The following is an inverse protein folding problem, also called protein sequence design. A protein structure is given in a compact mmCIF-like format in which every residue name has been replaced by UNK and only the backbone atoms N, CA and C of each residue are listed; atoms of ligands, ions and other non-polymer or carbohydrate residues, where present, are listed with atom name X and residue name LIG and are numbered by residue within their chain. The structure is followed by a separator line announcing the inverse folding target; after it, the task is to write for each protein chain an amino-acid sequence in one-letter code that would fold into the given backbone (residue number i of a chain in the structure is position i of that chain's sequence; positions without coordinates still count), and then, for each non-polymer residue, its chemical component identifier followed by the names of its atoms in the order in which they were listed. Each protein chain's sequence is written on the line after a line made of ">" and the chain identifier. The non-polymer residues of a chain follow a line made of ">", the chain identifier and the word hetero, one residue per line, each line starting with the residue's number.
data_IF_358799490611
#
_entry.id   IF_358799490611
#
_cell.length_a   1.000
_cell.length_b   1.000
_cell.length_c   1.000
_cell.angle_alpha   90.00
_cell.angle_beta   90.00
_cell.angle_gamma   90.00
#
_symmetry.space_group_name_H-M   'P 1'
#
loop_
_entity.id
_entity.type
_entity.pdbx_description
1 polymer ?
#
# COMPACT_ATOMS: atom_id res chain seq x y z
N UNK A 1 3.60 14.13 -1.83
CA UNK A 1 3.77 12.87 -1.34
C UNK A 1 5.18 12.69 -1.30
N UNK A 2 5.35 11.14 -1.25
CA UNK A 2 6.64 10.21 -1.43
C UNK A 2 5.80 8.50 -0.69
N UNK A 3 6.29 7.39 -2.14
CA UNK A 3 6.56 6.53 -1.87
C UNK A 3 7.40 5.41 -0.97
N UNK A 4 7.69 4.90 0.03
CA UNK A 4 8.47 4.17 0.03
C UNK A 4 8.84 2.84 -1.14
N UNK A 5 9.97 2.82 -1.45
CA UNK A 5 10.09 1.52 -2.76
C UNK A 5 10.24 0.55 -1.30
N UNK A 6 9.73 -0.77 -2.25
CA UNK A 6 9.92 -2.05 -1.73
C UNK A 6 10.46 -2.56 -0.09
N UNK A 7 8.53 -1.69 0.06
CA UNK A 7 7.87 -2.07 1.29
C UNK A 7 8.28 -3.85 2.01
N UNK A 8 8.67 -3.75 3.17
CA UNK A 8 9.18 -4.88 3.63
C UNK A 8 10.07 -5.60 3.61
N UNK A 9 10.59 -5.44 2.24
CA UNK A 9 11.90 -5.90 1.32
C UNK A 9 13.15 -5.11 1.62
N UNK A 10 12.79 -3.84 2.44
CA UNK A 10 13.49 -3.03 2.90
C UNK A 10 14.05 -3.57 4.53
N UNK A 11 13.43 -4.41 5.21
CA UNK A 11 13.46 -4.94 6.26
C UNK A 11 14.32 -6.22 5.78
N UNK A 12 15.51 -6.77 6.56
CA UNK A 12 15.91 -8.39 6.59
C UNK A 12 15.18 -9.08 8.03
N UNK A 13 14.81 -10.06 7.64
CA UNK A 13 15.03 -11.22 8.37
C UNK A 13 15.81 -11.60 9.49
N UNK A 14 15.44 -11.75 10.76
CA UNK A 14 16.32 -12.22 11.76
C UNK A 14 16.87 -13.96 11.51
N UNK A 15 18.02 -14.03 11.52
CA UNK A 15 18.55 -15.28 11.13
C UNK A 15 18.07 -16.10 11.84
N UNK A 16 17.63 -16.25 12.80
CA UNK A 16 16.98 -17.15 13.65
C UNK A 16 15.28 -17.55 13.00
N UNK A 17 14.90 -16.74 12.39
CA UNK A 17 13.59 -16.94 11.63
C UNK A 17 13.75 -17.36 9.88
N UNK A 18 14.60 -16.98 9.62
CA UNK A 18 15.49 -18.40 7.87
C UNK A 18 14.24 -19.49 7.69
N UNK A 19 14.61 -20.32 9.10
CA UNK A 19 14.00 -21.44 8.78
C UNK A 19 12.20 -21.32 8.35
N UNK A 20 11.33 -20.38 8.60
CA UNK A 20 10.29 -20.08 8.47
C UNK A 20 10.26 -19.36 7.46
N UNK A 21 11.13 -18.99 6.49
CA UNK A 21 11.22 -18.53 4.87
C UNK A 21 11.69 -19.23 4.40
N UNK A 22 11.58 -20.50 4.03
CA UNK A 22 11.94 -21.42 3.12
C UNK A 22 11.15 -21.50 2.05
N UNK A 23 11.47 -21.28 0.55
CA UNK A 23 10.72 -21.90 -0.41
C UNK A 23 10.93 -22.39 -1.13
N UNK A 24 10.25 -23.35 -1.89
CA UNK A 24 10.49 -24.34 -2.83
C UNK A 24 10.37 -23.71 -4.28
N UNK A 25 11.32 -23.75 -5.11
CA UNK A 25 11.14 -22.85 -6.41
C UNK A 25 10.77 -23.89 -7.44
N UNK A 26 10.25 -23.41 -8.61
CA UNK A 26 9.61 -24.70 -9.92
C UNK A 26 11.18 -25.63 -10.51
N UNK A 27 12.07 -24.74 -10.09
CA UNK A 27 13.39 -25.78 -10.40
C UNK A 27 13.41 -26.63 -9.41
N UNK A 28 12.93 -27.16 -8.26
CA UNK A 28 12.99 -27.70 -7.35
C UNK A 28 14.40 -27.43 -6.29
N UNK A 29 15.13 -26.53 -6.37
CA UNK A 29 15.78 -25.73 -5.34
C UNK A 29 15.02 -25.09 -4.15
N UNK A 30 15.48 -25.77 -2.95
CA UNK A 30 15.30 -24.59 -1.44
C UNK A 30 16.07 -23.56 -1.75
N UNK A 31 14.99 -22.57 -1.26
CA UNK A 31 16.00 -20.78 -1.42
C UNK A 31 15.19 -20.46 0.10
N UNK A 32 16.47 -19.39 0.88
CA UNK A 32 15.69 -18.81 1.56
C UNK A 32 15.79 -17.86 1.30
N UNK A 33 14.55 -16.71 1.87
CA UNK A 33 14.32 -15.90 1.71
C UNK A 33 14.72 -14.90 2.90
N UNK A 34 15.72 -13.95 2.80
CA UNK A 34 16.76 -13.02 3.60
C UNK A 34 15.90 -11.89 4.32
N UNK A 35 15.00 -11.30 3.66
CA UNK A 35 13.82 -10.13 3.80
C UNK A 35 12.56 -10.66 4.30
N UNK A 36 11.94 -9.77 4.58
CA UNK A 36 10.67 -10.29 4.86
C UNK A 36 9.56 -10.05 3.72
N UNK A 37 9.12 -10.98 3.47
CA UNK A 37 7.78 -11.78 2.11
C UNK A 37 6.83 -10.45 2.46
N UNK A 38 5.99 -10.78 0.87
CA UNK A 38 4.87 -9.79 0.71
C UNK A 38 4.15 -11.61 1.20
N UNK A 39 2.89 -11.27 2.22
CA UNK A 39 1.88 -12.07 2.67
C UNK A 39 1.99 -12.84 3.56
N UNK A 40 3.45 -11.90 4.33
CA UNK A 40 4.09 -13.13 5.66
C UNK A 40 2.96 -11.92 6.48
N UNK A 41 1.90 -12.51 7.76
CA UNK A 41 1.24 -11.84 8.36
C UNK A 41 2.20 -10.79 9.38
N UNK A 42 2.98 -10.99 9.94
CA UNK A 42 3.86 -10.02 10.65
C UNK A 42 4.53 -9.19 9.84
N UNK A 43 4.79 -9.16 8.69
CA UNK A 43 5.42 -8.34 7.64
C UNK A 43 4.93 -6.63 7.63
N UNK A 44 3.84 -6.47 7.64
CA UNK A 44 2.91 -5.55 7.97
C UNK A 44 3.47 -4.67 8.83
N UNK A 45 3.22 -5.36 9.89
CA UNK A 45 3.00 -4.57 11.72
C UNK A 45 5.01 -4.58 11.93
N UNK A 46 6.12 -5.20 11.13
CA UNK A 46 7.18 -4.87 11.40
C UNK A 46 7.52 -3.55 10.68
N UNK A 47 7.13 -3.23 9.07
CA UNK A 47 6.66 -2.19 8.14
C UNK A 47 6.82 -1.13 8.54
N UNK A 48 5.29 -1.36 9.50
CA UNK A 48 4.51 -0.26 10.57
C UNK A 48 5.32 0.20 10.95
N UNK A 49 5.92 -0.50 11.84
CA UNK A 49 7.36 0.31 12.99
C UNK A 49 8.10 0.94 12.60
N UNK A 50 8.41 0.46 11.57
CA UNK A 50 9.65 1.55 10.67
C UNK A 50 8.98 2.70 10.08
N UNK A 51 8.23 2.18 9.62
CA UNK A 51 7.64 3.49 8.99
C UNK A 51 6.81 4.76 9.48
N UNK A 52 6.60 4.30 11.14
CA UNK A 52 5.79 4.73 12.39
C UNK A 52 7.53 5.84 12.97
N UNK A 53 8.41 5.10 13.31
CA UNK A 53 9.67 5.73 13.42
C UNK A 53 10.60 6.49 12.60
N UNK A 54 10.10 6.23 11.18
CA UNK A 54 10.40 7.27 10.17
C UNK A 54 9.34 8.90 10.61
N UNK A 55 8.55 8.41 10.74
CA UNK A 55 7.56 9.61 10.65
C UNK A 55 7.43 10.66 12.10
N UNK A 56 8.13 9.76 13.06
CA UNK A 56 8.66 10.15 14.55
C UNK A 56 9.71 11.56 14.18
N UNK A 57 10.68 11.02 13.39
CA UNK A 57 11.85 11.68 13.10
C UNK A 57 11.75 12.45 12.10
N UNK A 58 10.87 12.31 11.15
CA UNK A 58 10.60 13.61 10.35
C UNK A 58 9.58 14.94 11.04
N UNK A 59 9.16 14.20 12.20
CA UNK A 59 8.41 15.33 12.95
C UNK A 59 9.01 15.76 14.19
N UNK A 60 9.98 15.51 14.51
CA UNK A 60 10.61 16.32 15.57
C UNK A 60 11.74 16.64 14.88
N UNK A 61 11.82 16.73 13.40
CA UNK A 61 12.99 17.56 12.85
C UNK A 61 12.36 18.92 12.62
N UNK A 62 11.13 18.75 12.00
CA UNK A 62 10.05 20.29 11.83
C UNK A 62 9.14 20.90 12.56
N UNK A 63 8.63 20.18 14.05
CA UNK A 63 7.48 20.38 15.03
C UNK A 63 7.62 21.96 15.37
N UNK A 64 8.45 22.49 15.65
CA UNK A 64 8.73 23.69 15.84
C UNK A 64 9.18 24.58 14.86
N UNK A 65 9.44 24.42 13.76
CA UNK A 65 9.72 25.37 12.51
C UNK A 65 8.51 25.99 11.63
N UNK A 66 7.97 24.52 11.02
CA UNK A 66 7.47 24.80 9.97
C UNK A 66 5.51 24.08 10.01
N UNK A 67 5.41 23.47 11.29
CA UNK A 67 4.23 22.86 11.61
C UNK A 67 3.89 21.61 10.60
N UNK A 68 4.64 21.16 10.37
CA UNK A 68 4.29 19.90 9.23
C UNK A 68 3.78 18.59 9.91
N UNK A 69 2.86 18.45 8.81
CA UNK A 69 2.06 17.29 9.60
C UNK A 69 2.18 16.10 8.45
N UNK A 70 2.32 15.00 8.77
CA UNK A 70 2.67 14.01 7.68
C UNK A 70 1.97 12.67 7.89
N UNK A 71 1.07 11.93 7.44
CA UNK A 71 0.42 11.05 7.46
C UNK A 71 0.95 9.99 6.57
N UNK A 72 0.79 8.40 7.07
CA UNK A 72 1.36 7.24 5.79
C UNK A 72 0.16 6.84 6.20
N UNK A 73 -0.24 5.75 4.61
CA UNK A 73 -0.69 4.02 4.70
C UNK A 73 0.57 3.13 3.87
N UNK A 74 0.72 2.01 5.25
CA UNK A 74 1.77 1.55 4.49
C UNK A 74 3.01 2.11 3.80
N UNK A 75 3.10 1.76 2.58
CA UNK A 75 4.26 2.72 1.68
C UNK A 75 3.88 3.93 1.40
N UNK A 76 2.82 4.66 1.21
CA UNK A 76 2.23 5.24 1.49
C UNK A 76 2.29 6.52 1.69
N UNK A 77 3.27 8.13 1.67
CA UNK A 77 3.54 8.77 2.46
C UNK A 77 3.01 10.55 2.32
N UNK A 78 1.73 11.46 2.71
CA UNK A 78 1.49 12.12 2.40
C UNK A 78 2.00 13.18 3.63
N UNK A 79 2.36 14.39 2.81
CA UNK A 79 3.14 15.42 3.81
C UNK A 79 2.31 16.86 3.68
N UNK A 80 1.97 17.94 4.64
CA UNK A 80 1.42 18.73 4.46
C UNK A 80 1.78 20.00 5.39
N UNK A 81 1.77 20.83 4.49
CA UNK A 81 2.60 22.07 5.43
C UNK A 81 1.53 23.57 4.89
N UNK A 82 2.00 24.21 6.06
CA UNK A 82 1.46 25.84 5.74
C UNK A 82 2.02 26.38 4.64
N UNK A 83 0.94 27.16 3.14
CA UNK A 83 1.73 27.64 2.18
C UNK A 83 2.50 28.97 2.74
N UNK A 84 2.67 29.56 4.25
CA UNK A 84 3.74 30.28 4.51
C UNK A 84 5.45 30.12 4.34
N UNK A 85 5.74 28.77 4.53
CA UNK A 85 6.98 28.18 4.35
C UNK A 85 7.10 27.41 3.04
N UNK A 86 8.54 27.98 2.58
CA UNK A 86 9.19 27.32 1.42
C UNK A 86 10.05 26.15 1.78
N UNK A 87 9.52 25.47 1.53
CA UNK A 87 10.19 23.99 1.97
C UNK A 87 9.87 23.30 1.08
N UNK A 88 10.52 22.38 0.50
CA UNK A 88 10.66 21.36 -0.72
C UNK A 88 10.14 20.06 0.38
N UNK A 89 9.81 19.29 -0.74
CA UNK A 89 9.41 17.69 -0.51
C UNK A 89 10.71 16.95 -0.17
N UNK A 90 12.10 17.50 -1.29
CA UNK A 90 13.55 17.02 -0.88
C UNK A 90 14.21 17.07 0.48
N UNK A 91 14.11 18.44 0.85
CA UNK A 91 14.14 19.16 2.28
C UNK A 91 13.82 17.92 3.35
N UNK A 92 12.25 17.72 3.23
CA UNK A 92 11.79 16.89 4.39
C UNK A 92 11.90 15.33 4.32
N UNK A 93 12.45 14.71 2.65
CA UNK A 93 12.86 13.63 2.51
C UNK A 93 15.03 12.99 3.25
N UNK A 94 15.43 14.37 3.01
CA UNK A 94 16.94 14.58 3.86
C UNK A 94 16.86 14.24 5.04
N UNK A 95 16.02 14.48 5.67
CA UNK A 95 16.12 13.96 6.94
C UNK A 95 16.45 12.74 7.56
N UNK A 96 15.88 11.81 6.37
CA UNK A 96 15.70 10.04 6.51
C UNK A 96 16.90 9.49 5.76
N UNK A 97 17.88 10.49 5.21
CA UNK A 97 19.21 10.22 4.14
C UNK A 97 19.96 9.22 5.12
N UNK A 98 20.63 9.70 5.97
CA UNK A 98 21.22 9.00 7.09
C UNK A 98 20.83 7.37 7.29
N UNK A 99 19.54 7.57 7.34
CA UNK A 99 19.17 6.20 7.86
C UNK A 99 19.23 4.77 6.70
N UNK A 100 19.25 5.60 5.81
CA UNK A 100 18.96 4.63 4.75
C UNK A 100 17.59 4.43 4.15
N UNK A 101 16.49 5.11 4.66
CA UNK A 101 15.31 5.20 3.85
C UNK A 101 15.04 4.89 3.02
N UNK A 102 14.35 3.98 2.29
CA UNK A 102 14.05 3.70 0.71
C UNK A 102 13.09 4.46 0.29
N UNK A 103 13.07 5.72 -0.14
CA UNK A 103 12.51 6.47 -1.06
C UNK A 103 12.07 6.43 -1.91
N UNK A 104 11.36 5.82 -2.80
CA UNK A 104 11.15 5.81 -4.49
C UNK A 104 11.71 7.04 -5.25
N UNK A 105 12.44 7.19 -6.10
CA UNK A 105 12.40 8.13 -6.53
C UNK A 105 11.87 8.89 -7.90
N UNK A 106 10.93 7.95 -8.25
CA UNK A 106 9.67 8.59 -9.02
C UNK A 106 8.11 8.90 -8.93
N UNK A 107 8.20 8.14 -7.85
CA UNK A 107 6.40 8.13 -7.16
C UNK A 107 6.46 9.15 -5.81
N UNK A 108 6.77 10.29 -6.15
CA UNK A 108 7.20 11.50 -5.36
C UNK A 108 6.07 12.83 -6.24
N UNK A 109 5.58 13.66 -5.13
CA UNK A 109 4.93 14.90 -5.92
C UNK A 109 5.31 15.62 -5.19
N UNK A 110 5.70 16.99 -5.30
CA UNK A 110 5.94 18.25 -4.64
C UNK A 110 4.43 18.36 -3.90
N UNK A 111 4.93 19.55 -3.09
CA UNK A 111 3.60 20.06 -1.95
C UNK A 111 2.72 20.74 -3.20
N UNK A 112 1.24 20.62 -2.84
CA UNK A 112 0.68 21.33 -4.09
C UNK A 112 -1.22 21.50 -3.21
N UNK A 113 -1.73 22.17 -4.13
CA UNK A 113 -3.09 22.21 -3.27
C UNK A 113 -3.74 20.78 -3.61
N UNK A 114 -3.40 20.15 -4.31
CA UNK A 114 -3.63 18.81 -4.69
C UNK A 114 -2.77 17.76 -4.79
N UNK A 115 -3.61 16.98 -4.16
CA UNK A 115 -2.25 15.46 -4.57
C UNK A 115 -3.15 14.10 -4.68
N UNK A 116 -2.81 12.93 -5.26
CA UNK A 116 -2.55 11.76 -5.52
C UNK A 116 -2.28 10.67 -4.50
N UNK A 117 -3.52 10.57 -3.14
CA UNK A 117 -2.69 10.05 -2.39
C UNK A 117 -3.44 8.54 -2.06
N UNK A 118 -3.19 7.21 -2.06
CA UNK A 118 -4.25 6.02 -2.05
C UNK A 118 -5.11 5.72 -3.08
N UNK A 119 -4.21 6.50 -4.39
CA UNK A 119 -4.99 6.41 -5.25
C UNK A 119 -6.74 7.38 -5.84
N UNK A 120 -6.67 8.10 -4.33
CA UNK A 120 -7.45 8.99 -4.89
C UNK A 120 -7.09 10.50 -4.79
N UNK A 121 -7.47 11.97 -5.59
CA UNK A 121 -7.18 12.70 -5.68
C UNK A 121 -8.02 13.66 -4.80
N UNK A 122 -6.95 14.24 -3.65
CA UNK A 122 -7.56 14.98 -3.08
C UNK A 122 -7.27 16.48 -3.35
N UNK A 123 -8.58 17.53 -2.94
CA UNK A 123 -8.10 19.05 -2.96
C UNK A 123 -8.53 19.54 -1.68
N UNK A 124 -6.81 19.77 -1.20
CA UNK A 124 -6.89 20.50 0.04
C UNK A 124 -7.57 21.54 0.93
N UNK A 125 -7.73 22.50 -0.53
CA UNK A 125 -8.32 23.74 0.03
C UNK A 125 -9.79 23.78 0.00
N UNK A 126 -10.63 23.06 -1.08
CA UNK A 126 -11.71 22.49 -1.34
C UNK A 126 -12.31 21.25 -0.06
N UNK A 127 -11.39 20.57 0.51
CA UNK A 127 -12.17 19.60 0.96
C UNK A 127 -13.08 18.17 0.21
N UNK A 128 -12.43 18.29 -1.15
CA UNK A 128 -12.51 17.62 -1.91
C UNK A 128 -11.89 16.22 -2.28
N UNK A 129 -12.73 15.21 -2.18
CA UNK A 129 -12.03 13.97 -2.74
C UNK A 129 -12.48 13.07 -3.68
N UNK A 130 -12.16 13.01 -5.03
CA UNK A 130 -12.26 12.58 -6.28
C UNK A 130 -11.73 10.75 -6.30
N UNK A 131 -12.32 10.00 -7.03
CA UNK A 131 -11.53 8.98 -7.80
C UNK A 131 -11.04 9.68 -9.16
N UNK A 132 -10.06 9.67 -9.38
CA UNK A 132 -9.15 9.52 -10.88
C UNK A 132 -10.35 9.35 -11.80
N UNK A 133 -10.47 10.15 -13.03
CA UNK A 133 -11.63 10.04 -14.07
C UNK A 133 -10.77 8.63 -14.54
N UNK A 134 -9.84 8.23 -14.72
CA UNK A 134 -9.04 6.82 -16.12
C UNK A 134 -9.44 5.91 -14.78
N UNK A 135 -9.59 5.93 -13.32
CA UNK A 135 -10.25 4.82 -12.48
C UNK A 135 -11.27 4.72 -12.22
N UNK A 136 -11.89 5.66 -12.64
CA UNK A 136 -13.71 6.10 -12.07
C UNK A 136 -14.18 5.06 -13.76
N UNK A 137 -13.28 5.40 -15.02
CA UNK A 137 -14.30 4.76 -16.43
C UNK A 137 -13.91 3.29 -15.89
N UNK A 138 -12.86 2.67 -15.35
CA UNK A 138 -12.66 1.36 -15.36
C UNK A 138 -13.67 0.74 -14.75
N UNK A 139 -14.14 1.27 -13.42
CA UNK A 139 -14.58 0.38 -12.56
C UNK A 139 -16.31 0.97 -12.94
N UNK A 140 -16.53 1.53 -13.61
CA UNK A 140 -17.85 2.34 -14.35
C UNK A 140 -18.17 0.63 -15.10
N UNK A 141 -16.96 0.26 -16.39
CA UNK A 141 -16.56 -0.48 -17.33
C UNK A 141 -16.60 -2.01 -16.31
N UNK A 142 -16.26 -2.35 -15.20
CA UNK A 142 -16.51 -3.29 -14.70
C UNK A 142 -17.76 -3.84 -14.21
N UNK A 143 -18.60 -2.98 -13.63
CA UNK A 143 -19.60 -2.71 -13.08
C UNK A 143 -21.06 -3.19 -14.33
N UNK A 144 -20.75 -2.76 -15.62
CA UNK A 144 -21.58 -3.07 -16.73
C UNK A 144 -22.14 -4.32 -16.65
N UNK A 145 -21.45 -5.86 -16.84
CA UNK A 145 -21.73 -7.34 -16.84
C UNK A 145 -23.03 -7.02 -15.56
N UNK A 146 -22.84 -6.92 -14.55
CA UNK A 146 -23.48 -6.68 -13.21
C UNK A 146 -24.97 -5.71 -13.67
N UNK A 147 -25.06 -5.06 -14.34
CA UNK A 147 -26.00 -4.11 -14.59
C UNK A 147 -27.77 -4.96 -15.49
N UNK A 148 -26.46 -5.65 -16.12
CA UNK A 148 -27.17 -6.59 -17.90
C UNK A 148 -27.43 -8.04 -17.14
N UNK A 149 -27.38 -8.63 -15.62
CA UNK A 149 -27.63 -9.78 -15.57
C UNK A 149 -28.52 -9.64 -14.55
N UNK A 150 -30.20 -10.05 -14.73
CA UNK A 150 -31.12 -10.13 -14.06
C UNK A 150 -30.93 -11.43 -12.62
N UNK A 151 -31.47 -11.06 -11.35
CA UNK A 151 -30.83 -12.29 -10.52
C UNK A 151 -31.26 -13.79 -10.74
N UNK A 152 -30.15 -14.27 -10.96
CA UNK A 152 -29.78 -15.99 -11.54
C UNK A 152 -29.85 -16.71 -10.31
N UNK A 153 -31.27 -17.10 -9.69
CA UNK A 153 -31.18 -18.49 -8.39
C UNK A 153 -30.37 -19.54 -8.71
N UNK A 154 -29.08 -20.05 -8.45
CA UNK A 154 -28.42 -21.22 -9.10
C UNK A 154 -29.18 -22.21 -7.78
N UNK A 155 -29.87 -22.68 -8.78
CA UNK A 155 -30.22 -24.52 -7.83
C UNK A 155 -30.27 -25.07 -9.33
N UNK A 156 -29.25 -25.58 -9.15
CA UNK A 156 -29.06 -27.14 -9.48
C UNK A 156 -29.69 -28.17 -8.33
N UNK A 157 -30.39 -28.53 -8.41
CA UNK A 157 -30.51 -30.04 -8.02
C UNK A 157 -30.95 -31.00 -9.17
N UNK A 158 -29.65 -32.16 -8.88
CA UNK A 158 -29.59 -33.10 -9.00
C UNK A 158 -29.31 -34.48 -8.59
N UNK A 159 -30.73 -34.32 -7.63
CA UNK A 159 -30.56 -36.04 -7.34
C UNK A 159 -32.01 -37.01 -8.17
N UNK A 160 -31.01 -37.75 -9.15
CA UNK A 160 -31.73 -38.60 -9.31
C UNK A 160 -31.46 -39.69 -8.60
N UNK A 161 -32.68 -39.90 -8.52
CA UNK A 161 -33.36 -41.32 -7.81
C UNK A 161 -33.00 -42.65 -9.14
N UNK A 162 -32.41 -43.48 -8.49
CA UNK A 162 -31.61 -44.61 -9.11
C UNK A 162 -33.15 -45.66 -7.90
N UNK A 163 -34.13 -46.01 -8.31
CA UNK A 163 -34.79 -47.30 -7.68
C UNK A 163 -34.76 -48.74 -8.94
N UNK A 164 -34.36 -49.70 -9.12
CA UNK A 164 -34.73 -50.56 -9.76
C UNK A 164 -34.89 -51.61 -8.82
N UNK A 165 -35.79 -52.48 -8.62
CA UNK A 165 -35.58 -53.77 -7.69
C UNK A 165 -36.79 -54.57 -8.99
N UNK A 166 -35.33 -55.29 -9.12
CA UNK A 166 -36.07 -56.60 -10.07
C UNK A 166 -35.75 -58.32 -9.07
N UNK A 167 -36.92 -58.83 -8.59
CA UNK A 167 -36.36 -60.21 -8.97
C UNK A 167 -35.30 -61.27 -7.47
#
# INVERSE_FOLDING_TARGET
>A
MADASEAFRAVGAAKDQWPGLVILAPSGWFIIDTRLPFGLASATGVWGSVADATLAIIHAHFDTEVGLRAVKWVDDFVFMKSPSYDLLLDDVLAVTEPLGFPWHPEKRSEFASEVRYLGFEFNVHTFVVMLPEDKAAKYRERVLPFTKSGPSASRTSSGSSGASSTS
#
